data_IF_147786849563
#
_entry.id   IF_147786849563
#
_cell.length_a   1.000
_cell.length_b   1.000
_cell.length_c   1.000
_cell.angle_alpha   90.00
_cell.angle_beta   90.00
_cell.angle_gamma   90.00
#
_symmetry.space_group_name_H-M   'P 1'
#
loop_
_entity.id
_entity.type
_entity.pdbx_description
1 polymer ?
#
# COMPACT_ATOMS: atom_id res chain seq x y z
N UNK A 1 16.14 -12.27 -4.68
CA UNK A 1 15.53 -11.34 -4.68
C UNK A 1 16.81 -9.93 -4.80
N UNK A 2 16.45 -8.91 -6.04
CA UNK A 2 16.87 -8.09 -6.53
C UNK A 2 16.90 -6.56 -6.21
N UNK A 3 16.99 -5.45 -6.14
CA UNK A 3 16.90 -4.02 -6.09
C UNK A 3 17.09 -3.74 -7.64
N UNK A 4 16.21 -2.75 -8.20
CA UNK A 4 16.96 -2.60 -9.38
C UNK A 4 16.29 -1.11 -10.06
N UNK A 5 16.79 -0.83 -10.72
CA UNK A 5 16.36 0.60 -11.21
C UNK A 5 15.15 1.13 -12.45
N UNK A 6 14.50 1.09 -12.72
CA UNK A 6 13.58 1.50 -13.63
C UNK A 6 13.37 2.65 -14.25
N UNK A 7 13.34 3.00 -15.73
CA UNK A 7 13.33 4.50 -16.39
C UNK A 7 12.02 4.66 -17.26
N UNK A 8 10.83 5.14 -16.22
CA UNK A 8 9.75 5.30 -17.54
C UNK A 8 9.62 6.52 -18.30
N UNK A 9 8.97 6.65 -19.62
CA UNK A 9 8.96 6.89 -20.95
C UNK A 9 9.31 8.69 -20.52
N UNK A 10 8.71 9.14 -19.62
CA UNK A 10 8.81 10.76 -18.75
C UNK A 10 9.81 10.84 -18.35
N UNK A 11 10.86 9.69 -18.05
CA UNK A 11 12.62 10.38 -17.65
C UNK A 11 12.42 10.21 -16.17
N UNK A 12 11.22 9.72 -15.39
CA UNK A 12 11.62 9.43 -14.13
C UNK A 12 12.07 8.07 -14.04
N UNK A 13 12.96 7.77 -12.79
CA UNK A 13 13.62 6.79 -12.21
C UNK A 13 12.58 6.14 -10.86
N UNK A 14 12.54 4.91 -11.13
CA UNK A 14 11.71 4.12 -10.51
C UNK A 14 12.78 2.36 -9.59
N UNK A 15 12.84 3.01 -8.23
CA UNK A 15 12.94 1.82 -7.46
C UNK A 15 12.01 0.78 -7.69
N UNK A 16 12.63 -0.68 -7.90
CA UNK A 16 11.94 -1.63 -8.12
C UNK A 16 12.39 -2.85 -6.83
N UNK A 17 12.01 -3.62 -5.98
CA UNK A 17 12.28 -5.05 -5.53
C UNK A 17 11.58 -6.09 -6.45
N UNK A 18 12.41 -6.96 -6.72
CA UNK A 18 11.63 -7.92 -7.66
C UNK A 18 12.56 -9.66 -7.07
N UNK A 19 12.08 -10.53 -7.27
CA UNK A 19 12.07 -12.03 -6.54
C UNK A 19 11.27 -12.78 -8.27
N UNK A 20 12.02 -13.67 -8.43
CA UNK A 20 11.68 -15.14 -9.21
C UNK A 20 12.59 -14.22 -10.40
N UNK A 21 11.98 -15.38 -11.40
CA UNK A 21 12.20 -15.13 -12.67
C UNK A 21 11.43 -14.75 -13.50
N UNK A 22 11.99 -13.55 -14.31
CA UNK A 22 10.49 -12.92 -15.18
C UNK A 22 9.82 -13.43 -16.29
N UNK A 23 8.51 -13.89 -16.26
CA UNK A 23 7.01 -14.74 -16.61
C UNK A 23 6.42 -13.90 -16.84
N UNK A 24 5.22 -14.53 -17.90
CA UNK A 24 4.05 -13.81 -18.48
C UNK A 24 3.12 -13.37 -16.91
N UNK A 25 3.00 -14.22 -16.12
CA UNK A 25 2.35 -14.05 -14.82
C UNK A 25 3.25 -13.31 -13.57
N UNK A 26 2.52 -12.31 -12.66
CA UNK A 26 3.26 -11.47 -11.82
C UNK A 26 2.23 -11.35 -10.82
N UNK A 27 2.98 -11.33 -9.25
CA UNK A 27 2.08 -10.34 -8.47
C UNK A 27 2.95 -8.95 -8.35
N UNK A 28 2.07 -8.09 -8.65
CA UNK A 28 2.35 -6.33 -7.89
C UNK A 28 1.92 -6.15 -6.58
N UNK A 29 2.91 -5.85 -6.03
CA UNK A 29 3.49 -5.26 -4.22
C UNK A 29 3.00 -3.78 -4.23
N UNK A 30 1.84 -3.09 -3.69
CA UNK A 30 1.85 -1.47 -3.55
C UNK A 30 1.74 -1.07 -2.11
N UNK A 31 2.91 -0.61 -1.22
CA UNK A 31 3.59 -0.19 -0.01
C UNK A 31 2.71 0.44 0.65
N UNK A 32 2.23 0.56 1.85
CA UNK A 32 1.53 1.20 2.38
C UNK A 32 2.07 3.06 2.09
N UNK A 33 1.78 3.79 3.17
CA UNK A 33 1.91 5.14 3.61
C UNK A 33 2.02 5.69 4.72
N UNK A 34 2.96 5.63 5.40
CA UNK A 34 4.84 5.63 4.52
C UNK A 34 5.03 4.26 4.06
N UNK A 35 5.74 4.24 2.92
CA UNK A 35 6.33 3.21 3.05
C UNK A 35 7.16 2.82 1.78
N UNK A 36 7.81 1.82 1.47
CA UNK A 36 8.78 1.40 0.26
C UNK A 36 8.70 -0.15 -0.07
N UNK A 37 9.68 -0.19 -1.16
CA UNK A 37 9.84 -1.82 -1.37
C UNK A 37 10.04 -2.59 -0.29
N UNK A 38 10.75 -2.53 0.36
CA UNK A 38 11.40 -3.48 1.66
C UNK A 38 10.14 -4.03 2.97
N UNK A 39 8.81 -3.33 2.16
CA UNK A 39 8.01 -3.59 3.28
C UNK A 39 7.33 -5.00 3.08
N UNK A 40 7.59 -5.22 1.33
CA UNK A 40 7.25 -7.09 1.00
C UNK A 40 8.34 -7.87 0.22
N UNK A 41 9.65 -7.83 1.25
CA UNK A 41 10.41 -8.41 1.29
C UNK A 41 10.20 -10.10 1.76
N UNK A 42 9.07 -10.50 3.05
CA UNK A 42 8.98 -11.72 3.46
C UNK A 42 7.77 -12.38 1.82
N UNK A 43 7.01 -11.08 1.69
CA UNK A 43 5.91 -11.65 0.46
C UNK A 43 6.36 -11.92 -1.07
N UNK A 44 7.87 -11.49 -1.16
CA UNK A 44 8.24 -11.51 -2.58
C UNK A 44 9.15 -12.86 -2.42
N UNK A 45 9.52 -13.11 -0.90
CA UNK A 45 10.18 -14.40 -0.78
C UNK A 45 9.50 -15.32 -1.10
N UNK A 46 8.04 -15.34 -0.60
CA UNK A 46 6.87 -16.45 -0.61
C UNK A 46 6.62 -16.55 -1.78
N UNK A 47 6.62 -15.68 -2.60
CA UNK A 47 6.00 -15.99 -3.85
C UNK A 47 6.96 -16.35 -5.09
N UNK A 48 8.19 -16.15 -4.92
CA UNK A 48 9.30 -16.85 -5.35
C UNK A 48 9.49 -18.19 -5.03
N UNK A 49 9.23 -18.47 -3.65
CA UNK A 49 9.30 -19.86 -3.00
C UNK A 49 7.97 -21.20 -3.98
N UNK A 50 7.44 -20.21 -4.27
CA UNK A 50 6.12 -21.09 -4.64
C UNK A 50 6.33 -21.08 -6.10
N UNK A 51 7.51 -20.78 -6.93
CA UNK A 51 7.64 -20.58 -8.62
C UNK A 51 7.00 -19.03 -9.25
N UNK A 52 6.74 -18.28 -8.28
CA UNK A 52 6.18 -17.06 -9.17
C UNK A 52 7.18 -16.20 -9.26
N UNK A 53 6.80 -15.03 -10.18
CA UNK A 53 7.58 -13.83 -10.45
C UNK A 53 6.49 -12.66 -9.91
N UNK A 54 7.35 -11.86 -8.92
CA UNK A 54 6.59 -10.88 -7.96
C UNK A 54 7.37 -9.62 -8.16
N UNK A 55 6.81 -8.19 -8.04
CA UNK A 55 7.49 -7.23 -8.08
C UNK A 55 6.97 -6.34 -7.32
N UNK A 56 7.65 -5.66 -6.25
CA UNK A 56 6.92 -4.87 -5.67
C UNK A 56 8.00 -3.06 -6.20
N UNK A 57 7.00 -1.71 -6.04
CA UNK A 57 8.05 -0.75 -6.32
C UNK A 57 7.78 0.51 -5.31
N UNK A 58 9.16 1.48 -5.42
CA UNK A 58 8.80 2.41 -4.32
C UNK A 58 8.07 3.55 -5.27
N UNK A 59 6.99 3.66 -4.91
CA UNK A 59 5.70 4.47 -5.24
C UNK A 59 6.81 6.11 -5.57
N UNK A 60 6.37 7.26 -6.89
CA UNK A 60 7.19 8.36 -7.12
C UNK A 60 7.21 8.84 -5.83
N UNK A 61 8.14 9.69 -5.51
CA UNK A 61 8.56 10.61 -4.19
C UNK A 61 9.16 9.72 -2.89
N UNK A 62 9.16 8.02 -3.08
CA UNK A 62 9.77 7.49 -1.76
C UNK A 62 10.92 6.68 -2.30
N UNK A 63 11.54 6.15 -1.43
CA UNK A 63 12.99 5.52 -1.57
C UNK A 63 13.85 6.73 -2.20
N UNK A 64 14.15 5.64 -3.51
CA UNK A 64 15.26 6.54 -4.46
C UNK A 64 14.51 6.53 -5.86
N UNK A 65 12.93 6.70 -6.09
CA UNK A 65 12.13 6.98 -7.12
C UNK A 65 12.00 8.19 -7.05
N UNK A 66 12.00 9.06 -7.99
CA UNK A 66 11.76 10.08 -8.61
C UNK A 66 10.20 10.63 -8.54
N UNK A 67 9.97 11.87 -7.68
CA UNK A 67 8.56 12.38 -7.05
C UNK A 67 7.83 12.40 -8.72
N UNK A 68 6.71 12.87 -8.71
CA UNK A 68 5.48 13.03 -9.79
C UNK A 68 4.79 13.71 -8.74
N UNK A 69 5.09 15.23 -8.77
CA UNK A 69 4.07 15.84 -7.94
C UNK A 69 2.45 16.26 -8.49
N UNK A 70 1.16 16.19 -7.62
CA UNK A 70 0.61 17.01 -8.03
C UNK A 70 0.14 15.40 -8.68
N UNK A 71 0.12 14.12 -8.73
CA UNK A 71 -0.31 13.12 -8.98
C UNK A 71 -1.68 12.45 -7.92
N UNK A 72 -2.38 11.62 -8.66
CA UNK A 72 -3.93 11.37 -8.53
C UNK A 72 -3.32 9.49 -7.80
N UNK A 73 -4.11 8.90 -7.73
CA UNK A 73 -4.45 7.20 -7.86
C UNK A 73 -4.04 6.45 -8.33
N UNK A 74 -4.55 6.92 -9.43
CA UNK A 74 -4.92 6.16 -11.05
C UNK A 74 -3.51 6.60 -11.57
N UNK A 75 -2.63 7.55 -11.66
CA UNK A 75 -1.33 7.80 -12.13
C UNK A 75 -0.70 6.66 -11.88
N UNK A 76 -0.12 5.86 -10.56
CA UNK A 76 0.53 4.81 -10.71
C UNK A 76 -0.11 3.91 -11.48
N UNK A 77 -0.77 3.91 -11.92
CA UNK A 77 -1.42 2.62 -13.00
C UNK A 77 -0.43 2.42 -14.53
N UNK A 78 -0.16 4.10 -14.68
CA UNK A 78 0.55 4.06 -16.06
C UNK A 78 1.84 3.51 -15.74
N UNK A 79 2.67 3.98 -14.68
CA UNK A 79 3.88 3.40 -14.15
C UNK A 79 4.04 2.18 -14.16
N UNK A 80 2.72 1.65 -13.33
CA UNK A 80 2.68 -0.30 -13.50
C UNK A 80 3.04 -1.20 -15.00
N UNK A 81 2.08 0.13 -15.98
CA UNK A 81 1.67 -0.47 -17.30
C UNK A 81 3.32 -0.24 -18.09
N UNK A 82 3.78 0.42 -17.72
CA UNK A 82 5.30 1.27 -18.39
C UNK A 82 6.27 -0.66 -17.53
N UNK A 83 6.19 -1.01 -16.60
CA UNK A 83 7.49 -1.90 -15.92
C UNK A 83 6.74 -3.19 -16.26
N UNK A 84 5.23 -3.39 -16.40
CA UNK A 84 4.64 -5.11 -16.98
C UNK A 84 5.15 -5.13 -18.57
N UNK A 85 4.96 -4.01 -19.07
CA UNK A 85 5.96 -3.87 -20.45
C UNK A 85 7.18 -4.23 -20.75
N UNK A 86 8.12 -3.85 -20.05
CA UNK A 86 9.31 -3.76 -20.03
C UNK A 86 9.62 -5.15 -19.58
N UNK A 87 9.33 -5.93 -18.38
CA UNK A 87 9.24 -7.25 -18.19
C UNK A 87 8.46 -8.14 -18.91
N UNK A 88 7.50 -8.03 -19.85
CA UNK A 88 6.66 -8.71 -20.73
C UNK A 88 5.72 -9.59 -20.19
N UNK A 89 4.86 -8.97 -18.96
CA UNK A 89 3.95 -9.50 -18.07
C UNK A 89 2.60 -9.07 -18.92
N UNK A 90 1.93 -10.39 -19.30
CA UNK A 90 0.82 -10.49 -19.68
C UNK A 90 -0.72 -10.29 -18.58
N UNK A 91 -0.01 -10.89 -17.64
CA UNK A 91 -1.24 -11.27 -16.62
C UNK A 91 -0.94 -10.43 -15.40
N UNK A 92 -1.62 -10.10 -14.18
CA UNK A 92 -1.25 -9.42 -12.65
C UNK A 92 -2.21 -9.91 -11.91
N UNK A 93 -1.89 -10.54 -10.68
CA UNK A 93 -2.69 -9.58 -9.99
C UNK A 93 -1.93 -8.75 -9.05
N UNK A 94 -2.91 -7.23 -8.40
CA UNK A 94 -1.86 -6.10 -7.53
C UNK A 94 -2.21 -6.58 -6.50
N UNK A 95 -1.59 -6.39 -5.11
CA UNK A 95 -1.39 -6.75 -3.83
C UNK A 95 -1.33 -5.28 -3.12
N UNK A 96 -2.41 -4.71 -2.74
CA UNK A 96 -2.02 -3.09 -2.14
C UNK A 96 -2.18 -3.48 -0.19
N UNK A 97 -1.47 -2.77 0.85
CA UNK A 97 -1.50 -2.85 1.72
C UNK A 97 -1.79 -1.24 2.34
N UNK A 98 -2.32 -1.06 3.31
CA UNK A 98 -3.01 0.44 3.47
C UNK A 98 -3.10 1.26 2.78
N UNK A 99 -2.47 2.51 2.71
CA UNK A 99 -2.71 3.32 1.63
C UNK A 99 -2.17 2.72 0.08
N UNK A 100 -1.66 1.71 0.09
CA UNK A 100 -1.52 0.85 -0.85
C UNK A 100 -2.54 0.14 -1.81
N UNK A 101 -3.65 0.10 -0.85
CA UNK A 101 -4.99 -0.25 -1.06
C UNK A 101 -5.81 0.32 -2.62
N UNK A 102 -6.16 1.49 -2.37
CA UNK A 102 -6.35 2.59 -3.59
C UNK A 102 -5.40 2.54 -4.76
N UNK A 103 -4.39 2.23 -4.47
CA UNK A 103 -3.35 1.89 -5.75
C UNK A 103 -3.24 0.58 -6.49
N UNK A 104 -3.59 -0.86 -5.51
CA UNK A 104 -3.57 -1.75 -6.25
C UNK A 104 -5.21 -1.78 -6.98
N UNK A 105 -6.59 -1.16 -6.26
CA UNK A 105 -7.29 -1.21 -7.30
C UNK A 105 -7.40 -0.52 -8.30
N UNK A 106 -6.83 0.53 -8.35
CA UNK A 106 -6.51 1.36 -9.77
C UNK A 106 -5.70 0.24 -10.53
N UNK A 107 -4.59 -0.23 -10.44
CA UNK A 107 -4.65 -1.36 -11.33
C UNK A 107 -5.59 -2.43 -12.27
N UNK A 108 -6.64 -2.49 -11.54
CA UNK A 108 -8.13 -2.85 -12.00
C UNK A 108 -8.67 -2.53 -13.41
N UNK A 109 -7.93 -1.55 -13.74
CA UNK A 109 -8.49 -0.36 -15.05
C UNK A 109 -7.08 -1.07 -16.19
N UNK A 110 -6.39 -1.49 -15.75
CA UNK A 110 -5.17 -2.10 -16.71
C UNK A 110 -5.68 -3.50 -16.99
N UNK A 111 -4.91 -3.67 -18.00
CA UNK A 111 -5.91 -4.73 -19.39
C UNK A 111 -5.23 -6.08 -18.83
N UNK A 112 -3.60 -5.88 -18.16
CA UNK A 112 -3.37 -7.16 -17.36
C UNK A 112 -3.76 -7.72 -16.16
N UNK A 113 -4.39 -6.60 -15.56
CA UNK A 113 -4.73 -7.39 -14.18
C UNK A 113 -5.98 -8.09 -14.62
N UNK A 114 -5.82 -9.23 -13.56
CA UNK A 114 -6.99 -10.48 -13.63
C UNK A 114 -7.46 -10.16 -12.36
N UNK A 115 -6.86 -9.71 -11.57
CA UNK A 115 -7.58 -9.25 -9.52
C UNK A 115 -7.05 -8.29 -9.60
N UNK A 116 -7.04 -7.84 -8.15
CA UNK A 116 -6.73 -7.06 -7.26
C UNK A 116 -7.29 -7.50 -5.41
N UNK A 117 -6.26 -7.39 -4.65
CA UNK A 117 -6.10 -7.65 -3.29
C UNK A 117 -6.19 -6.66 -1.82
N UNK A 118 -6.74 -6.13 -2.04
CA UNK A 118 -6.34 -4.83 -0.69
C UNK A 118 -6.39 -5.67 0.70
N UNK A 119 -5.23 -5.16 1.85
CA UNK A 119 -5.35 -5.70 2.84
C UNK A 119 -5.76 -4.03 3.75
N UNK A 120 -6.13 -4.32 4.80
CA UNK A 120 -5.95 -3.04 5.24
C UNK A 120 -6.61 -1.51 4.47
N UNK A 121 -7.09 -1.45 3.54
CA UNK A 121 -6.94 -0.61 2.36
C UNK A 121 -8.00 0.78 2.84
N UNK A 122 -7.55 1.60 2.75
CA UNK A 122 -8.41 2.39 3.01
C UNK A 122 -9.68 3.26 1.54
N UNK A 123 -10.44 3.94 2.26
CA UNK A 123 -11.92 3.93 1.62
C UNK A 123 -11.35 5.30 0.57
N UNK A 124 -12.66 5.61 -0.13
CA UNK A 124 -12.33 7.47 -0.71
C UNK A 124 -12.57 8.30 0.31
N UNK A 125 -12.11 9.05 0.61
CA UNK A 125 -12.29 10.62 1.09
C UNK A 125 -13.51 10.97 0.46
N UNK A 126 -14.40 11.37 1.86
CA UNK A 126 -15.21 12.79 1.11
C UNK A 126 -16.76 11.78 0.44
N UNK A 127 -16.83 9.71 0.93
CA UNK A 127 -17.62 9.50 0.61
C UNK A 127 -18.72 9.43 1.31
N UNK A 128 -20.02 9.78 0.89
CA UNK A 128 -20.85 10.26 1.50
C UNK A 128 -21.61 9.30 2.57
N UNK A 129 -21.22 7.80 2.66
CA UNK A 129 -21.89 7.26 3.73
C UNK A 129 -20.39 6.54 4.11
N UNK A 130 -18.92 7.49 4.03
CA UNK A 130 -18.18 6.74 4.86
C UNK A 130 -17.33 7.40 5.38
N UNK A 131 -17.81 8.09 7.27
CA UNK A 131 -16.78 8.97 7.89
C UNK A 131 -15.19 8.53 8.30
N UNK A 132 -14.38 8.69 7.10
CA UNK A 132 -13.17 8.42 6.77
C UNK A 132 -12.23 8.48 8.28
N UNK A 133 -12.07 9.32 8.77
CA UNK A 133 -11.46 9.32 10.13
C UNK A 133 -12.17 8.64 11.23
N UNK A 134 -13.38 8.26 11.13
CA UNK A 134 -14.04 7.66 12.27
C UNK A 134 -13.31 6.14 13.12
N UNK A 135 -12.58 6.04 14.17
CA UNK A 135 -12.11 5.14 14.86
C UNK A 135 -10.64 5.40 14.45
N UNK A 136 -10.33 5.87 13.71
CA UNK A 136 -8.33 6.04 13.53
C UNK A 136 -7.87 6.83 14.73
N UNK A 137 -6.47 6.63 14.82
CA UNK A 137 -6.11 7.07 16.21
C UNK A 137 -5.86 8.39 15.68
N UNK A 138 -5.51 9.57 16.90
CA UNK A 138 -5.91 11.21 16.64
C UNK A 138 -4.12 11.56 15.43
N UNK A 139 -3.13 11.12 15.31
CA UNK A 139 -2.49 11.03 14.35
C UNK A 139 -3.03 11.08 12.97
N UNK A 140 -3.89 9.96 12.55
CA UNK A 140 -4.17 10.15 11.50
C UNK A 140 -5.38 11.36 11.58
N UNK A 141 -5.72 11.85 12.47
CA UNK A 141 -7.01 12.98 12.20
C UNK A 141 -6.02 14.56 12.34
N UNK A 142 -4.95 14.14 12.59
CA UNK A 142 -3.93 15.54 12.88
C UNK A 142 -3.11 15.14 10.79
N UNK A 143 -2.81 14.02 10.97
CA UNK A 143 -1.96 14.30 9.33
C UNK A 143 -3.12 14.41 8.28
N UNK A 144 -4.48 13.88 8.21
CA UNK A 144 -5.42 14.00 7.32
C UNK A 144 -6.19 15.44 7.46
N UNK A 145 -6.12 15.67 8.65
CA UNK A 145 -6.35 17.22 8.43
C UNK A 145 -5.29 18.18 8.14
N UNK A 146 -4.53 17.84 7.99
CA UNK A 146 -3.42 18.97 7.22
C UNK A 146 -3.22 18.81 5.93
N UNK A 147 -3.70 17.75 5.08
CA UNK A 147 -3.77 17.11 3.76
C UNK A 147 -4.77 17.74 3.16
N UNK A 148 -6.70 18.21 3.94
CA UNK A 148 -7.23 18.25 3.44
C UNK A 148 -7.27 19.82 3.55
N UNK A 149 -6.29 20.76 4.10
CA UNK A 149 -5.99 21.83 4.08
C UNK A 149 -5.12 22.55 3.15
N UNK A 150 -4.80 21.66 2.49
CA UNK A 150 -4.00 21.67 0.70
C UNK A 150 -2.14 21.32 1.58
N UNK A 151 -1.55 21.62 -0.01
CA UNK A 151 -0.10 21.08 -0.25
C UNK A 151 0.57 22.16 0.96
N UNK A 152 0.71 23.16 1.65
CA UNK A 152 1.39 24.12 2.41
C UNK A 152 0.90 23.84 3.78
N UNK A 153 0.31 23.06 4.40
CA UNK A 153 -0.24 22.60 5.46
C UNK A 153 0.53 21.39 5.70
N UNK A 154 0.27 20.29 4.96
CA UNK A 154 0.80 18.81 5.08
C UNK A 154 2.25 19.13 5.04
N UNK A 155 2.60 20.42 3.86
CA UNK A 155 4.59 20.25 3.96
C UNK A 155 4.49 20.88 5.41
N UNK A 156 4.24 21.29 5.95
CA UNK A 156 4.28 22.29 7.46
C UNK A 156 4.82 21.26 8.53
N UNK A 157 3.60 19.96 8.16
CA UNK A 157 3.35 18.90 9.04
C UNK A 157 4.63 18.23 9.23
N UNK A 158 5.05 17.45 7.63
CA UNK A 158 6.28 16.66 7.02
C UNK A 158 7.38 16.75 7.47
N UNK A 159 7.40 18.41 7.63
CA UNK A 159 8.87 19.32 7.90
C UNK A 159 9.30 18.59 9.74
N UNK A 160 7.94 18.88 10.35
CA UNK A 160 7.74 18.71 12.16
C UNK A 160 8.12 16.47 12.21
N UNK A 161 7.62 16.30 11.51
CA UNK A 161 7.24 14.47 11.94
C UNK A 161 7.95 13.81 11.00
N UNK A 162 8.21 14.01 9.77
CA UNK A 162 8.85 12.70 8.51
C UNK A 162 10.24 12.55 9.10
N UNK A 163 11.13 13.41 9.59
CA UNK A 163 12.18 13.28 9.87
C UNK A 163 12.31 11.75 11.00
N UNK A 164 11.76 12.00 12.10
CA UNK A 164 11.66 11.13 13.00
C UNK A 164 12.01 9.42 12.60
N UNK A 165 10.93 9.41 11.39
CA UNK A 165 11.18 8.15 10.21
C UNK A 165 13.01 7.39 9.81
N UNK A 166 13.84 9.14 9.82
CA UNK A 166 14.54 8.47 9.10
C UNK A 166 15.95 7.56 9.99
N UNK A 167 15.58 7.50 11.40
CA UNK A 167 16.57 6.65 11.87
C UNK A 167 15.45 5.60 12.84
N UNK A 168 14.28 5.55 13.18
CA UNK A 168 13.55 4.67 13.85
C UNK A 168 14.09 3.01 13.90
N UNK A 169 14.04 2.41 14.98
CA UNK A 169 14.17 1.46 15.28
C UNK A 169 13.05 0.12 15.47
N UNK A 170 13.20 -1.40 15.21
CA UNK A 170 12.19 -1.70 15.75
C UNK A 170 11.46 -1.55 17.11
N UNK A 171 12.48 -1.56 18.28
CA UNK A 171 12.30 -0.80 19.43
C UNK A 171 11.72 -0.07 19.70
N UNK A 172 11.76 0.90 18.77
CA UNK A 172 11.18 2.15 18.65
C UNK A 172 9.86 2.53 18.41
N UNK A 173 9.31 1.66 16.79
CA UNK A 173 8.19 1.62 16.36
C UNK A 173 7.15 1.19 17.22
N UNK A 174 6.95 0.49 18.05
CA UNK A 174 5.43 0.49 18.91
C UNK A 174 5.27 1.80 19.46
N UNK A 175 6.17 2.63 20.01
CA UNK A 175 5.99 3.57 21.20
C UNK A 175 5.36 4.73 19.69
N UNK A 176 6.31 4.90 18.46
CA UNK A 176 6.10 5.78 17.42
C UNK A 176 4.83 5.42 16.84
N UNK A 177 4.10 4.62 16.84
CA UNK A 177 2.50 4.48 16.11
C UNK A 177 1.63 4.82 17.69
N UNK A 178 2.34 4.62 18.70
CA UNK A 178 1.03 5.42 19.79
C UNK A 178 -0.42 5.09 19.49
N UNK A 179 -0.91 5.76 19.02
CA UNK A 179 -2.42 5.42 19.46
C UNK A 179 -3.37 4.20 17.63
N UNK A 180 -2.54 4.26 17.02
CA UNK A 180 -2.30 3.80 15.42
C UNK A 180 -2.80 2.39 15.72
N UNK A 181 -2.20 1.51 16.88
CA UNK A 181 -2.43 0.08 17.16
C UNK A 181 -2.86 -0.29 17.88
N UNK A 182 -3.66 -1.24 17.98
CA UNK A 182 -3.74 -2.32 18.83
C UNK A 182 -3.45 -3.44 19.47
N UNK A 183 -3.73 -4.31 20.60
CA UNK A 183 -2.81 -5.30 20.91
C UNK A 183 -2.58 -6.50 20.29
N UNK A 184 -3.55 -6.94 18.90
CA UNK A 184 -2.95 -7.82 18.01
C UNK A 184 -1.46 -6.94 17.57
N UNK A 185 -1.80 -5.62 17.03
CA UNK A 185 -0.36 -5.26 16.37
C UNK A 185 0.83 -5.24 17.21
N UNK A 186 0.79 -4.58 18.59
CA UNK A 186 1.82 -4.65 19.53
C UNK A 186 2.25 -6.01 20.07
N UNK A 187 1.27 -7.26 19.91
CA UNK A 187 1.89 -8.69 20.01
C UNK A 187 2.80 -8.73 18.46
N UNK A 188 2.25 -9.06 17.62
CA UNK A 188 3.04 -9.30 15.97
C UNK A 188 4.24 -8.28 16.22
N UNK A 189 4.49 -7.06 16.44
CA UNK A 189 5.55 -5.79 16.39
C UNK A 189 6.65 -6.88 17.25
N UNK A 190 6.30 -7.03 18.24
CA UNK A 190 6.79 -8.31 19.92
C UNK A 190 7.65 -9.37 18.89
N UNK A 191 6.84 -10.04 18.27
CA UNK A 191 6.90 -11.08 17.63
C UNK A 191 7.87 -11.00 16.26
N UNK A 192 8.16 -10.00 15.99
CA UNK A 192 9.64 -9.85 15.06
C UNK A 192 9.39 -8.82 13.99
N UNK A 193 7.96 -8.81 13.80
CA UNK A 193 7.73 -8.03 12.78
C UNK A 193 8.13 -6.42 12.93
N UNK A 194 8.72 -5.26 13.76
CA UNK A 194 9.35 -4.10 14.23
C UNK A 194 10.31 -3.65 13.04
N UNK A 195 11.38 -4.69 13.05
CA UNK A 195 12.51 -4.01 12.14
C UNK A 195 11.71 -4.36 10.44
N UNK A 196 10.89 -4.91 10.22
CA UNK A 196 10.71 -5.35 8.80
C UNK A 196 10.07 -3.82 8.80
N UNK A 197 8.99 -3.18 9.56
CA UNK A 197 8.04 -2.20 9.52
C UNK A 197 9.41 -0.87 9.80
N UNK A 198 9.61 -0.96 10.13
CA UNK A 198 11.37 0.31 10.68
C UNK A 198 11.78 0.38 9.72
N UNK A 199 12.21 -0.52 8.85
CA UNK A 199 13.02 -0.69 7.56
C UNK A 199 12.88 -0.07 6.92
N UNK A 200 11.16 -0.41 6.34
CA UNK A 200 9.82 0.31 5.28
C UNK A 200 10.11 1.79 5.68
N UNK A 201 10.07 1.94 6.54
CA UNK A 201 9.88 3.44 6.96
C UNK A 201 10.79 4.66 6.57
N UNK A 202 11.98 3.55 7.25
CA UNK A 202 13.85 4.68 6.70
C UNK A 202 13.71 4.55 5.40
N UNK A 203 14.03 3.41 4.92
CA UNK A 203 13.48 3.67 3.06
C UNK A 203 12.41 4.84 2.47
N UNK A 204 11.21 4.24 3.08
CA UNK A 204 10.75 5.34 2.71
C UNK A 204 10.67 6.87 2.31
N UNK A 205 11.51 7.37 3.48
CA UNK A 205 12.08 9.04 3.10
C UNK A 205 13.52 9.18 2.97
N UNK A 206 14.29 8.14 2.42
CA UNK A 206 15.73 8.04 2.11
C UNK A 206 15.82 9.53 0.87
N UNK A 207 14.71 10.13 0.53
CA UNK A 207 14.99 11.76 -0.78
C UNK A 207 13.85 12.21 -0.31
N UNK A 208 13.45 12.01 0.99
CA UNK A 208 12.66 13.02 1.64
C UNK A 208 11.78 12.91 1.94
N UNK A 209 10.67 13.45 2.44
CA UNK A 209 8.96 13.09 2.79
C UNK A 209 7.98 13.59 1.36
N UNK A 210 8.35 13.84 0.48
CA UNK A 210 7.51 13.95 -0.43
C UNK A 210 6.84 12.83 -1.35
N UNK A 211 7.07 12.09 -1.19
CA UNK A 211 6.53 10.62 -1.73
C UNK A 211 4.82 10.58 -0.41
N UNK A 212 4.86 10.68 0.90
CA UNK A 212 4.32 10.69 1.91
C UNK A 212 3.47 11.33 1.54
N UNK A 213 3.90 12.77 1.50
CA UNK A 213 3.06 14.05 0.75
C UNK A 213 2.20 13.95 -0.07
N UNK A 214 2.87 13.73 -1.18
CA UNK A 214 1.97 13.23 -2.14
C UNK A 214 0.67 12.28 -2.09
N UNK A 215 0.87 11.23 -1.51
CA UNK A 215 0.00 10.29 -1.12
C UNK A 215 -1.05 10.68 -0.45
N UNK A 216 -0.85 11.25 0.23
CA UNK A 216 -1.74 12.03 1.55
C UNK A 216 -2.64 12.89 0.84
N UNK A 217 -2.03 13.85 -0.62
CA UNK A 217 -2.45 15.09 -0.95
C UNK A 217 -3.91 14.09 -2.06
N UNK A 218 -3.35 12.75 -2.66
CA UNK A 218 -4.10 11.78 -3.51
C UNK A 218 -5.64 11.56 -2.70
N UNK A 219 -4.97 11.05 -1.38
CA UNK A 219 -6.19 10.39 -1.13
C UNK A 219 -7.37 11.09 -0.74
N UNK A 220 -7.08 12.30 -0.14
CA UNK A 220 -7.98 13.27 0.02
C UNK A 220 -8.83 13.65 -1.33
N UNK A 221 -8.51 13.92 -2.62
CA UNK A 221 -8.76 14.05 -3.14
C UNK A 221 -9.01 12.86 -4.05
N UNK A 222 -10.19 13.35 -5.34
CA UNK A 222 -10.62 12.07 -5.96
C UNK A 222 -9.65 11.55 -7.07
N UNK A 223 -9.62 10.00 -6.89
CA UNK A 223 -8.51 8.59 -6.90
C UNK A 223 -8.40 8.57 -8.72
N UNK A 224 -9.75 9.36 -9.49
CA UNK A 224 -9.70 9.31 -10.92
C UNK A 224 -9.92 7.99 -11.47
N UNK A 225 -10.40 7.31 -11.21
CA UNK A 225 -11.09 6.18 -11.40
C UNK A 225 -12.63 5.91 -10.45
N UNK A 226 -13.69 5.17 -11.21
CA UNK A 226 -14.67 5.08 -10.47
C UNK A 226 -14.20 3.55 -10.09
N UNK A 227 -14.53 2.98 -9.12
CA UNK A 227 -14.82 2.11 -8.14
C UNK A 227 -15.78 1.14 -8.06
N UNK A 228 -16.96 1.56 -8.56
CA UNK A 228 -18.38 1.12 -8.74
C UNK A 228 -18.29 0.67 -10.37
N UNK A 229 -17.14 1.17 -11.41
CA UNK A 229 -17.22 0.33 -12.31
C UNK A 229 -16.06 -0.94 -12.41
N UNK A 230 -15.22 -1.36 -11.62
CA UNK A 230 -14.72 -2.30 -11.35
C UNK A 230 -15.34 -3.76 -11.31
N UNK A 231 -15.04 -4.76 -12.69
CA UNK A 231 -15.62 -5.47 -13.19
C UNK A 231 -13.96 -6.92 -13.47
N UNK A 232 -13.07 -6.90 -12.63
CA UNK A 232 -11.82 -7.78 -12.01
C UNK A 232 -12.54 -7.84 -10.72
N UNK A 233 -12.37 -9.26 -10.31
CA UNK A 233 -12.45 -10.08 -8.64
C UNK A 233 -11.10 -8.64 -8.24
N UNK A 234 -12.22 -8.33 -6.97
CA UNK A 234 -11.42 -7.85 -5.74
C UNK A 234 -11.57 -8.66 -4.12
N UNK A 235 -10.17 -9.00 -3.77
CA UNK A 235 -10.71 -9.51 -2.40
C UNK A 235 -9.83 -8.48 -1.33
N UNK A 236 -10.94 -8.11 -0.20
CA UNK A 236 -10.48 -7.13 0.57
C UNK A 236 -10.33 -8.25 2.07
N UNK A 237 -9.11 -7.43 2.83
CA UNK A 237 -8.73 -8.24 4.05
C UNK A 237 -8.72 -7.20 5.04
N UNK A 238 -9.48 -7.40 6.11
CA UNK A 238 -9.56 -6.56 7.18
C UNK A 238 -9.50 -7.05 8.69
N UNK A 239 -9.33 -6.42 9.59
CA UNK A 239 -9.14 -6.95 10.79
C UNK A 239 -10.11 -5.82 11.77
N UNK A 240 -10.62 -6.39 12.94
CA UNK A 240 -11.48 -5.33 13.17
C UNK A 240 -10.48 -4.57 14.49
N UNK A 241 -9.39 -5.05 14.98
CA UNK A 241 -8.41 -4.23 16.26
C UNK A 241 -7.83 -3.46 15.34
N UNK A 242 -8.21 -2.86 14.18
CA UNK A 242 -7.58 -1.59 13.16
C UNK A 242 -7.66 -0.65 13.80
N UNK A 243 -6.59 0.13 13.96
CA UNK A 243 -6.80 1.97 14.15
C UNK A 243 -6.01 3.15 13.39
N UNK A 244 -5.13 2.04 12.42
CA UNK A 244 -4.91 2.87 11.58
C UNK A 244 -5.86 3.12 10.33
N UNK A 245 -6.64 2.35 9.94
CA UNK A 245 -7.71 2.04 8.90
C UNK A 245 -8.77 0.74 9.32
N UNK A 246 -9.73 1.60 10.36
CA UNK A 246 -10.69 0.84 10.73
C UNK A 246 -11.60 0.32 9.43
N UNK A 247 -12.24 -0.82 10.24
CA UNK A 247 -12.87 -1.89 9.42
C UNK A 247 -14.50 -1.10 9.01
N UNK A 248 -14.99 -0.06 8.94
CA UNK A 248 -15.72 0.73 8.12
C UNK A 248 -15.14 0.43 6.66
N UNK A 249 -14.17 0.83 6.30
CA UNK A 249 -13.37 1.01 5.70
C UNK A 249 -13.77 -0.22 4.43
N UNK A 250 -13.43 -1.24 4.61
CA UNK A 250 -13.63 -2.65 4.31
C UNK A 250 -15.06 -2.78 4.31
N UNK A 251 -15.66 -3.00 4.74
CA UNK A 251 -17.30 -2.35 4.57
C UNK A 251 -17.61 -1.84 3.69
N UNK A 252 -17.28 -0.61 3.57
CA UNK A 252 -17.88 0.74 2.66
C UNK A 252 -17.19 -0.32 1.22
N UNK A 253 -15.93 -0.48 1.18
CA UNK A 253 -15.70 -0.82 -0.12
C UNK A 253 -16.18 -2.02 -0.75
N UNK A 254 -16.54 -3.19 0.31
CA UNK A 254 -17.01 -4.12 0.11
C UNK A 254 -18.68 -4.24 -0.92
N UNK A 255 -19.43 -2.86 0.21
CA UNK A 255 -20.58 -2.70 -0.28
C UNK A 255 -21.05 -1.78 -1.75
N UNK A 256 -19.35 -1.38 -2.27
CA UNK A 256 -19.24 -0.38 -3.38
C UNK A 256 -18.68 -0.76 -4.22
N UNK A 257 -18.05 -1.92 -4.02
CA UNK A 257 -16.98 -2.50 -5.31
C UNK A 257 -18.29 -4.03 -6.03
N UNK A 258 -18.81 -3.84 -7.17
CA UNK A 258 -19.44 -4.78 -7.07
C UNK A 258 -18.84 -6.31 -7.40
N UNK A 259 -17.64 -6.63 -7.02
CA UNK A 259 -16.67 -8.09 -7.32
C UNK A 259 -16.36 -7.98 -6.33
N UNK A 260 -16.56 -6.94 -4.99
CA UNK A 260 -15.54 -7.03 -4.01
C UNK A 260 -15.93 -8.56 -2.80
N UNK A 261 -14.91 -9.24 -2.56
CA UNK A 261 -15.38 -10.04 -1.40
C UNK A 261 -14.53 -9.88 0.01
N UNK A 262 -14.99 -9.29 1.11
CA UNK A 262 -14.47 -9.02 2.27
C UNK A 262 -13.97 -10.09 3.15
N UNK A 263 -13.11 -10.36 3.70
CA UNK A 263 -12.63 -11.59 4.46
C UNK A 263 -11.99 -10.38 5.66
N UNK A 264 -13.10 -10.31 6.77
CA UNK A 264 -13.39 -10.16 8.07
C UNK A 264 -12.59 -11.02 8.57
N UNK A 265 -11.73 -10.60 9.67
CA UNK A 265 -10.43 -11.48 10.22
C UNK A 265 -10.78 -10.91 11.85
N UNK A 266 -11.60 -11.72 12.59
CA UNK A 266 -11.72 -11.07 14.02
C UNK A 266 -10.13 -10.77 14.84
N UNK A 267 -10.11 -10.54 15.20
CA UNK A 267 -8.67 -9.71 16.26
C UNK A 267 -7.92 -9.55 15.70
N UNK A 268 -7.68 -9.36 14.49
CA UNK A 268 -6.54 -8.84 14.11
C UNK A 268 -6.62 -7.32 13.68
N UNK A 269 -5.53 -6.98 13.86
CA UNK A 269 -5.13 -5.42 13.71
C UNK A 269 -4.70 -5.28 12.45
N UNK A 270 -4.08 -3.82 11.84
CA UNK A 270 -3.15 -3.01 10.59
C UNK A 270 -2.11 -4.14 10.36
N UNK A 271 -1.31 -4.41 11.37
CA UNK A 271 -0.15 -5.26 10.86
C UNK A 271 -0.04 -6.46 11.06
N UNK A 272 -0.29 -6.85 12.43
CA UNK A 272 -1.06 -8.89 12.39
C UNK A 272 -1.86 -9.41 11.32
N UNK A 273 -2.90 -8.68 11.25
CA UNK A 273 -3.56 -9.11 9.55
C UNK A 273 -2.44 -9.38 8.25
N UNK A 274 -1.83 -8.92 7.75
CA UNK A 274 -0.64 -9.11 6.75
C UNK A 274 0.59 -10.22 7.51
N UNK A 275 1.11 -10.02 8.75
CA UNK A 275 2.13 -10.90 9.11
C UNK A 275 1.14 -12.22 9.35
N UNK A 276 0.23 -12.73 9.66
CA UNK A 276 -0.74 -13.74 10.30
C UNK A 276 -1.35 -14.54 9.03
N UNK A 277 -1.95 -13.27 7.80
CA UNK A 277 -2.42 -14.01 6.97
C UNK A 277 -1.43 -14.51 5.48
N UNK A 278 -0.58 -13.61 5.46
CA UNK A 278 0.11 -13.66 4.37
C UNK A 278 0.20 -14.67 3.49
N UNK A 279 0.52 -15.85 3.82
CA UNK A 279 0.16 -17.29 3.47
C UNK A 279 -1.16 -17.36 1.95
N UNK A 280 -2.00 -17.01 3.00
CA UNK A 280 -3.24 -17.15 2.13
C UNK A 280 -3.70 -16.28 1.12
N UNK A 281 -3.05 -15.09 1.54
CA UNK A 281 -3.21 -13.92 0.84
C UNK A 281 -2.33 -14.40 -0.69
N UNK A 282 -1.25 -14.33 -0.36
CA UNK A 282 -0.18 -15.70 -1.47
C UNK A 282 -0.78 -16.68 -2.39
N UNK A 283 -1.01 -17.12 -1.87
CA UNK A 283 -1.71 -18.30 -2.19
C UNK A 283 -3.41 -17.87 -3.03
N UNK A 284 -4.11 -16.82 -2.66
CA UNK A 284 -5.45 -16.71 -3.24
C UNK A 284 -4.76 -15.96 -4.80
N UNK A 285 -3.78 -14.61 -4.70
CA UNK A 285 -3.02 -14.33 -5.61
C UNK A 285 -2.59 -15.23 -6.94
N UNK A 286 -1.42 -16.56 -6.81
CA UNK A 286 -1.48 -17.25 -7.40
C UNK A 286 -2.41 -17.81 -8.34
N UNK A 287 -3.40 -18.38 -7.50
CA UNK A 287 -5.41 -19.07 -7.87
C UNK A 287 -5.87 -17.87 -8.78
N UNK A 288 -5.35 -16.80 -8.57
CA UNK A 288 -5.84 -16.06 -10.35
C UNK A 288 -4.95 -16.41 -11.38
N UNK A 289 -3.34 -16.35 -11.09
CA UNK A 289 -2.72 -16.35 -12.26
C UNK A 289 -2.76 -17.72 -13.05
N UNK A 290 -3.04 -18.88 -12.58
CA UNK A 290 -3.00 -20.11 -12.92
C UNK A 290 -4.42 -20.34 -13.63
#
# INVERSE_FOLDING_TARGET
MEQTFFRLADGRKVELLVAGTPQANAVVFHHGTPGATSTWEAWLTEVENQGGFAFSYSRPGYGQSNRHEGRTIIDNASDIEEILRHFGIEKIVSIGWSGGGPHCLADTTLFQSVAAISIAGVGPFGASDLDFLEGMGEENHIEFGAAVKGPAAIENWMKDNASALAQVTGDEIIEAFGGLIGDADKKSLNDGAAEGVAKSYRQSIEAGYYGWMDDDLAFVEPWGFDIASISKPVELWQGNDDFMVPHAHGHWLEKNIPTAKLHFVPGEGHISLGENQRSAIIANALGYLN
#
